data_IF_033957021523
#
_entry.id   IF_033957021523
#
_cell.length_a   1.000
_cell.length_b   1.000
_cell.length_c   1.000
_cell.angle_alpha   90.00
_cell.angle_beta   90.00
_cell.angle_gamma   90.00
#
_symmetry.space_group_name_H-M   'P 1'
#
loop_
_entity.id
_entity.type
_entity.pdbx_description
1 polymer ?
#
# COMPACT_ATOMS: atom_id res chain seq x y z
N UNK A 1 16.15 -14.50 16.31
CA UNK A 1 16.65 -14.36 15.32
C UNK A 1 17.31 -12.88 14.69
N UNK A 2 18.33 -13.45 14.16
CA UNK A 2 18.59 -11.40 13.72
C UNK A 2 18.12 -11.62 12.30
N UNK A 3 17.97 -10.40 11.51
CA UNK A 3 17.67 -9.48 10.57
C UNK A 3 18.01 -8.31 10.58
N UNK A 4 18.77 -8.09 8.80
CA UNK A 4 19.12 -6.55 8.54
C UNK A 4 17.75 -6.38 8.26
N UNK A 5 18.36 -4.35 8.40
CA UNK A 5 16.99 -3.92 7.88
C UNK A 5 18.05 -2.95 7.22
N UNK A 6 17.57 -2.45 5.56
CA UNK A 6 18.32 -1.26 4.49
C UNK A 6 16.59 -0.64 4.02
N UNK A 7 16.77 0.81 4.64
CA UNK A 7 16.03 1.76 4.41
C UNK A 7 14.84 2.15 5.48
N UNK A 8 15.13 3.14 6.41
CA UNK A 8 15.25 3.31 7.67
C UNK A 8 13.81 4.46 7.40
N UNK A 9 13.23 4.65 6.27
CA UNK A 9 11.85 5.41 6.88
C UNK A 9 11.16 5.18 7.60
N UNK A 10 9.68 5.55 7.76
CA UNK A 10 8.67 5.42 8.43
C UNK A 10 8.15 3.97 8.80
N UNK A 11 8.14 2.97 7.78
CA UNK A 11 8.00 1.66 7.43
C UNK A 11 9.27 0.96 8.18
N UNK A 12 10.42 1.23 7.41
CA UNK A 12 11.58 0.15 7.93
C UNK A 12 11.84 0.38 9.36
N UNK A 13 11.76 1.74 10.15
CA UNK A 13 12.32 2.24 11.13
C UNK A 13 11.39 1.46 12.59
N UNK A 14 10.01 1.69 11.95
CA UNK A 14 8.94 0.79 12.46
C UNK A 14 9.19 -0.59 12.60
N UNK A 15 8.85 -1.48 11.30
CA UNK A 15 9.40 -2.55 11.73
C UNK A 15 10.58 -3.06 12.42
N UNK A 16 11.83 -2.56 12.55
CA UNK A 16 12.90 -2.49 13.06
C UNK A 16 12.40 -2.35 14.50
N UNK A 17 11.65 -1.76 15.04
CA UNK A 17 11.41 -1.50 16.51
C UNK A 17 10.78 -2.60 16.71
N UNK A 18 9.48 -3.13 16.34
CA UNK A 18 8.39 -4.24 16.31
C UNK A 18 9.26 -5.50 16.38
N UNK A 19 10.40 -5.48 15.53
CA UNK A 19 11.63 -6.85 15.91
C UNK A 19 12.31 -7.12 17.17
N UNK A 20 12.74 -5.66 17.32
CA UNK A 20 13.54 -5.99 18.90
C UNK A 20 12.76 -5.72 20.32
N UNK A 21 11.31 -5.13 19.60
CA UNK A 21 10.53 -5.39 21.01
C UNK A 21 9.99 -6.83 21.17
N UNK A 22 9.99 -8.05 20.16
CA UNK A 22 10.23 -9.70 19.79
C UNK A 22 11.24 -9.85 20.24
N UNK A 23 12.22 -9.39 20.90
CA UNK A 23 13.93 -10.12 21.18
C UNK A 23 14.92 -10.98 19.70
N UNK A 24 14.28 -10.49 18.98
CA UNK A 24 15.45 -9.95 17.24
C UNK A 24 16.34 -9.28 17.31
N UNK A 25 17.50 -9.75 17.43
CA UNK A 25 18.62 -8.61 16.95
C UNK A 25 18.64 -8.01 15.97
N UNK A 26 18.69 -6.53 15.68
CA UNK A 26 18.66 -6.15 13.96
C UNK A 26 19.95 -5.37 13.54
N UNK A 27 20.80 -5.48 12.18
CA UNK A 27 20.91 -5.11 11.78
C UNK A 27 20.67 -3.83 10.74
N UNK A 28 21.23 -2.05 10.76
CA UNK A 28 20.40 -1.68 10.22
C UNK A 28 21.03 -0.57 9.56
N UNK A 29 20.69 -0.19 8.45
CA UNK A 29 21.21 0.74 6.98
C UNK A 29 20.63 1.09 6.54
N UNK A 30 21.08 2.74 6.53
CA UNK A 30 20.21 3.69 5.48
C UNK A 30 21.48 4.63 5.17
N UNK A 31 21.17 5.95 3.54
CA UNK A 31 22.06 6.79 3.17
C UNK A 31 22.02 8.10 4.40
N UNK A 32 21.00 7.89 4.90
CA UNK A 32 20.51 9.35 6.24
C UNK A 32 21.39 8.27 7.75
N UNK A 33 22.45 8.80 7.69
CA UNK A 33 23.21 8.87 9.41
C UNK A 33 22.68 8.84 10.48
N UNK A 34 21.70 9.55 10.32
CA UNK A 34 20.76 10.59 11.70
C UNK A 34 19.46 8.94 11.69
N UNK A 35 18.94 8.48 10.91
CA UNK A 35 17.88 7.21 10.74
C UNK A 35 19.02 5.91 11.18
N UNK A 36 20.08 5.67 10.82
CA UNK A 36 20.82 4.96 11.59
C UNK A 36 20.95 5.09 12.94
N UNK A 37 21.70 6.40 13.57
CA UNK A 37 22.14 6.25 14.88
C UNK A 37 20.62 6.48 15.53
N UNK A 38 19.61 7.09 15.15
CA UNK A 38 18.44 6.86 15.74
C UNK A 38 17.90 5.19 16.37
N UNK A 39 17.88 4.21 15.57
CA UNK A 39 17.64 2.88 15.93
C UNK A 39 18.65 2.27 16.47
N UNK A 40 20.24 3.02 16.41
CA UNK A 40 20.97 2.41 17.25
C UNK A 40 20.95 2.41 18.85
N UNK A 41 20.28 3.72 18.86
CA UNK A 41 20.27 4.60 20.00
C UNK A 41 18.80 3.31 20.79
N UNK A 42 17.89 2.64 19.64
CA UNK A 42 16.77 1.94 20.57
C UNK A 42 17.43 0.56 20.59
N UNK A 43 18.30 0.06 19.94
CA UNK A 43 19.30 -0.89 20.65
C UNK A 43 19.43 -2.16 19.15
N UNK A 44 19.09 -1.07 18.15
CA UNK A 44 19.95 -1.85 16.10
C UNK A 44 21.51 -1.60 16.66
N UNK A 45 21.70 -2.32 15.77
CA UNK A 45 23.36 -2.82 15.24
C UNK A 45 23.74 -1.80 13.95
N UNK A 46 23.90 -0.51 14.22
CA UNK A 46 23.75 0.11 12.85
C UNK A 46 25.25 -0.11 12.25
N UNK A 47 25.51 0.04 10.66
CA UNK A 47 25.99 0.09 9.71
C UNK A 47 26.39 1.10 8.76
N UNK A 48 27.81 1.78 8.62
CA UNK A 48 27.89 2.80 7.74
C UNK A 48 27.87 2.75 6.29
N UNK A 49 27.80 1.70 5.75
CA UNK A 49 28.05 0.93 4.18
C UNK A 49 27.22 -0.59 3.67
N UNK A 50 27.10 -0.42 2.57
CA UNK A 50 26.26 -1.71 2.37
C UNK A 50 26.99 -3.00 2.72
N UNK A 51 28.64 -3.06 2.61
CA UNK A 51 29.34 -3.80 2.78
C UNK A 51 29.09 -4.37 4.34
N UNK A 52 29.64 -3.34 4.68
CA UNK A 52 29.92 -3.30 6.59
C UNK A 52 28.46 -3.88 7.05
N UNK A 53 27.08 -3.91 6.52
CA UNK A 53 25.86 -4.64 6.93
C UNK A 53 25.95 -5.69 6.58
N UNK A 54 26.12 -6.12 5.28
CA UNK A 54 26.62 -7.64 5.03
C UNK A 54 27.26 -8.17 6.02
N UNK A 55 28.54 -7.66 6.46
CA UNK A 55 29.52 -8.26 7.34
C UNK A 55 28.99 -8.56 8.63
N UNK A 56 28.08 -7.41 9.29
CA UNK A 56 27.60 -7.68 10.60
C UNK A 56 26.15 -8.59 10.32
N UNK A 57 26.05 -9.24 9.65
CA UNK A 57 24.56 -9.88 9.52
C UNK A 57 25.23 -11.56 9.79
N UNK A 58 24.95 -12.38 10.65
CA UNK A 58 24.91 -14.12 10.96
C UNK A 58 24.56 -14.72 9.37
N UNK A 59 25.03 -15.82 9.59
CA UNK A 59 24.91 -17.02 8.30
C UNK A 59 24.10 -17.84 8.65
N UNK A 60 23.43 -18.41 7.81
CA UNK A 60 22.63 -18.01 6.59
C UNK A 60 22.27 -16.73 6.54
N UNK A 61 22.42 -15.52 6.06
CA UNK A 61 21.67 -14.07 6.19
C UNK A 61 20.51 -13.92 5.92
N UNK A 62 19.75 -12.91 6.33
CA UNK A 62 18.09 -12.15 6.18
C UNK A 62 18.48 -10.43 6.05
N UNK A 63 18.55 -10.19 4.48
CA UNK A 63 18.99 -8.61 4.50
C UNK A 63 17.09 -8.60 4.08
N UNK A 64 16.54 -7.38 4.84
CA UNK A 64 14.77 -6.77 4.07
C UNK A 64 15.44 -5.78 3.30
N UNK A 65 14.94 -5.40 2.34
CA UNK A 65 15.25 -3.88 1.45
C UNK A 65 13.75 -3.41 1.66
N UNK A 66 14.02 -2.10 2.05
CA UNK A 66 12.63 -1.52 2.52
C UNK A 66 12.47 -0.25 1.95
N UNK A 67 12.46 -0.23 0.35
CA UNK A 67 12.70 1.29 -0.34
C UNK A 67 11.94 1.29 -1.56
N UNK A 68 11.62 2.70 -2.00
CA UNK A 68 10.76 2.70 -2.89
C UNK A 68 11.01 2.33 -4.33
N UNK A 69 9.96 1.45 -4.78
CA UNK A 69 10.41 -0.17 -5.80
C UNK A 69 10.82 1.23 -7.54
N UNK A 70 11.80 0.84 -8.41
CA UNK A 70 12.34 1.04 -9.14
C UNK A 70 14.26 0.95 -9.07
N UNK A 71 14.89 2.16 -9.37
CA UNK A 71 15.98 2.35 -9.44
C UNK A 71 16.98 1.81 -8.70
N UNK A 72 16.11 2.53 -7.65
CA UNK A 72 17.05 2.66 -6.08
C UNK A 72 16.87 1.13 -5.11
N UNK A 73 15.85 0.36 -5.37
CA UNK A 73 15.64 -0.78 -4.74
C UNK A 73 16.43 -1.95 -5.98
N UNK A 74 16.51 -2.02 -6.94
CA UNK A 74 17.72 -2.76 -7.90
C UNK A 74 18.63 -2.48 -7.60
N UNK A 75 19.32 -1.72 -7.45
CA UNK A 75 20.51 -1.27 -7.60
C UNK A 75 21.69 -1.31 -5.79
N UNK A 76 20.69 -1.56 -4.87
CA UNK A 76 20.37 -1.73 -3.69
C UNK A 76 21.00 -3.23 -3.44
N UNK A 77 20.21 -3.93 -4.09
CA UNK A 77 19.67 -5.46 -4.39
C UNK A 77 21.21 -6.36 -4.83
N UNK A 78 21.48 -5.52 -6.27
CA UNK A 78 22.35 -5.59 -6.98
C UNK A 78 24.08 -5.92 -5.91
N UNK A 79 23.98 -4.69 -5.35
CA UNK A 79 25.03 -4.32 -4.42
C UNK A 79 25.21 -5.37 -3.37
N UNK A 80 24.28 -5.71 -2.37
CA UNK A 80 24.35 -6.58 -1.10
C UNK A 80 24.57 -7.82 -1.66
N UNK A 81 23.49 -8.12 -2.81
CA UNK A 81 23.91 -9.44 -3.41
C UNK A 81 25.63 -9.89 -4.14
N UNK A 82 26.11 -8.99 -4.61
CA UNK A 82 27.62 -8.87 -4.72
C UNK A 82 28.53 -9.13 -3.51
N UNK A 83 28.29 -9.17 -2.05
CA UNK A 83 28.78 -9.77 -1.53
C UNK A 83 28.26 -10.40 -0.12
N UNK A 84 26.93 -11.25 -0.69
CA UNK A 84 26.13 -12.35 0.02
C UNK A 84 26.41 -13.67 -0.60
N UNK A 85 26.21 -14.62 0.06
CA UNK A 85 26.87 -16.16 -0.61
C UNK A 85 25.89 -16.94 -0.59
N UNK A 86 26.13 -18.19 -1.50
CA UNK A 86 24.79 -19.25 -1.28
C UNK A 86 24.11 -19.78 0.02
N UNK A 87 22.91 -19.77 0.13
CA UNK A 87 22.31 -19.88 0.67
C UNK A 87 21.14 -18.33 1.68
N UNK A 88 22.38 -17.36 1.83
CA UNK A 88 21.31 -16.13 1.82
C UNK A 88 20.18 -15.81 1.67
N UNK A 89 19.58 -14.89 1.98
CA UNK A 89 18.39 -14.43 1.37
C UNK A 89 18.30 -13.07 1.47
N UNK A 90 17.75 -12.36 0.44
CA UNK A 90 17.10 -11.18 -0.08
C UNK A 90 15.38 -11.05 0.45
N UNK A 91 15.20 -9.71 0.95
CA UNK A 91 13.92 -9.88 1.30
C UNK A 91 13.39 -8.47 0.70
N UNK A 92 12.84 -8.29 -0.30
CA UNK A 92 11.81 -6.84 -0.63
C UNK A 92 10.59 -6.93 -0.40
N UNK A 93 10.45 -5.66 0.35
CA UNK A 93 9.24 -5.40 1.15
C UNK A 93 8.83 -4.04 0.72
N UNK A 94 9.19 -3.50 -0.10
CA UNK A 94 8.36 -2.49 -0.25
C UNK A 94 7.64 -2.52 -1.69
N UNK A 95 6.74 -1.21 -1.97
CA UNK A 95 5.74 -1.58 -3.16
C UNK A 95 6.16 -1.87 -4.35
N UNK A 96 7.24 -3.19 -4.53
CA UNK A 96 7.66 -3.71 -5.88
C UNK A 96 6.23 -4.16 -7.03
N UNK A 97 6.40 -4.02 -7.94
CA UNK A 97 5.91 -4.72 -9.23
C UNK A 97 6.40 -6.20 -9.41
N UNK A 98 5.33 -7.19 -9.00
CA UNK A 98 5.72 -8.63 -8.61
C UNK A 98 6.52 -9.11 -9.86
N UNK A 99 6.57 -8.88 -11.16
CA UNK A 99 7.37 -9.54 -12.15
C UNK A 99 8.76 -8.89 -12.15
N UNK A 100 9.27 -7.74 -11.72
CA UNK A 100 10.57 -7.65 -11.15
C UNK A 100 11.13 -8.24 -9.81
N UNK A 101 9.91 -8.97 -9.53
CA UNK A 101 10.60 -10.08 -7.94
C UNK A 101 10.96 -11.00 -8.72
N UNK A 102 10.20 -11.59 -9.56
CA UNK A 102 10.35 -13.13 -10.70
C UNK A 102 11.54 -12.57 -11.53
N UNK A 103 11.85 -11.54 -11.77
CA UNK A 103 12.97 -11.72 -12.31
C UNK A 103 14.62 -11.54 -11.45
N UNK A 104 14.25 -10.52 -10.64
CA UNK A 104 15.11 -10.61 -9.11
C UNK A 104 15.74 -12.19 -8.69
N UNK A 105 14.42 -12.68 -8.78
CA UNK A 105 14.53 -14.04 -7.88
C UNK A 105 15.10 -15.38 -8.91
N UNK A 106 15.03 -15.02 -10.40
CA UNK A 106 15.88 -15.74 -11.26
C UNK A 106 16.84 -15.47 -11.24
N UNK A 107 17.72 -14.37 -11.20
CA UNK A 107 19.03 -13.57 -11.29
C UNK A 107 19.46 -14.09 -9.95
N UNK A 108 19.14 -13.81 -8.59
CA UNK A 108 19.70 -14.51 -7.86
C UNK A 108 20.21 -15.90 -7.68
N UNK A 109 19.19 -16.39 -7.65
CA UNK A 109 18.98 -18.00 -7.95
C UNK A 109 19.86 -18.81 -8.38
N UNK A 110 20.43 -18.07 -9.67
CA UNK A 110 21.72 -18.49 -10.46
C UNK A 110 23.07 -18.59 -9.45
N UNK A 111 22.73 -17.58 -8.43
CA UNK A 111 24.35 -17.45 -7.46
C UNK A 111 24.05 -18.22 -5.97
N UNK A 112 22.64 -18.59 -6.00
CA UNK A 112 22.26 -20.02 -4.92
C UNK A 112 21.81 -18.66 -3.68
N UNK A 113 21.48 -17.65 -3.78
CA UNK A 113 21.12 -16.17 -2.97
C UNK A 113 19.47 -16.49 -3.34
N UNK A 114 18.92 -16.71 -2.27
CA UNK A 114 17.10 -16.87 -2.35
C UNK A 114 16.60 -15.04 -2.18
N UNK A 115 15.31 -15.21 -2.63
CA UNK A 115 15.08 -13.97 -2.70
C UNK A 115 13.08 -14.41 -2.09
N UNK A 116 13.05 -13.52 -1.54
CA UNK A 116 11.40 -13.48 -0.43
C UNK A 116 11.12 -11.89 -1.57
N UNK A 117 9.23 -11.71 -1.58
CA UNK A 117 8.77 -10.56 -1.31
C UNK A 117 7.75 -10.51 -0.66
N UNK A 118 7.65 -9.29 0.20
CA UNK A 118 6.79 -9.14 1.27
C UNK A 118 5.90 -7.91 1.32
N UNK A 119 4.61 -8.59 0.53
CA UNK A 119 3.76 -6.87 0.76
C UNK A 119 3.00 -7.27 1.79
N UNK A 120 3.15 -5.75 2.07
CA UNK A 120 3.29 -5.21 3.73
C UNK A 120 1.96 -4.37 3.99
N UNK A 121 0.98 -4.69 4.87
CA UNK A 121 -0.06 -3.34 5.07
C UNK A 121 -0.24 -3.29 6.17
N UNK A 122 -0.73 -2.40 6.94
CA UNK A 122 -0.68 -1.45 8.36
C UNK A 122 -0.24 0.00 8.25
N UNK A 123 0.50 0.37 7.27
CA UNK A 123 0.88 1.51 7.22
C UNK A 123 2.21 1.77 8.63
N UNK A 124 2.27 3.02 9.00
CA UNK A 124 2.79 3.19 10.08
C UNK A 124 2.48 3.08 11.88
N UNK A 125 1.13 2.69 11.21
CA UNK A 125 0.38 2.25 12.84
C UNK A 125 0.50 0.84 12.59
N UNK A 126 1.36 -0.21 11.85
CA UNK A 126 1.93 -0.98 12.11
C UNK A 126 2.72 -1.63 13.09
N UNK A 127 3.47 -0.82 14.07
CA UNK A 127 4.38 -0.78 15.10
C UNK A 127 3.37 -1.04 16.08
N UNK A 128 2.33 -0.69 16.57
CA UNK A 128 1.60 -1.40 17.41
C UNK A 128 0.01 -2.41 16.79
N UNK A 129 -0.12 -1.82 15.75
CA UNK A 129 -1.39 -2.91 15.57
C UNK A 129 -0.44 -4.14 14.73
N UNK A 130 0.30 -4.17 14.52
CA UNK A 130 1.51 -5.48 13.82
C UNK A 130 1.13 -5.16 12.22
N UNK A 131 1.60 -5.56 11.07
CA UNK A 131 1.43 -6.21 9.59
C UNK A 131 0.50 -7.17 9.34
N UNK A 132 -0.76 -7.05 8.25
CA UNK A 132 -0.38 -7.60 7.57
C UNK A 132 0.47 -8.05 6.52
N UNK A 133 0.85 -9.52 6.45
CA UNK A 133 1.85 -9.91 5.44
C UNK A 133 1.40 -11.05 4.23
N UNK A 134 2.05 -10.68 3.08
CA UNK A 134 1.82 -11.47 1.98
C UNK A 134 2.73 -11.92 1.29
N UNK A 135 3.26 -13.28 1.45
CA UNK A 135 4.88 -13.57 1.30
C UNK A 135 4.93 -14.55 0.19
N UNK A 136 5.54 -14.01 -1.14
CA UNK A 136 6.06 -14.88 -1.78
C UNK A 136 7.34 -15.53 -1.50
N UNK A 137 7.85 -16.96 -2.12
CA UNK A 137 9.12 -16.98 -1.66
C UNK A 137 9.01 -18.61 -1.99
N UNK A 138 10.69 -19.47 -1.71
CA UNK A 138 10.48 -20.82 -1.90
C UNK A 138 9.90 -20.90 -0.23
N UNK A 139 8.98 -22.43 0.06
CA UNK A 139 8.69 -22.45 1.29
C UNK A 139 9.58 -22.47 2.00
N UNK A 140 10.65 -23.58 2.58
CA UNK A 140 11.49 -23.78 2.76
C UNK A 140 12.43 -22.39 3.20
N UNK A 141 12.39 -21.32 2.73
CA UNK A 141 13.17 -20.44 3.15
C UNK A 141 12.06 -19.18 4.14
N UNK A 142 10.73 -19.53 3.59
CA UNK A 142 9.61 -18.60 3.63
C UNK A 142 9.23 -19.60 5.20
N UNK A 143 9.35 -20.68 5.42
CA UNK A 143 9.67 -21.13 6.76
C UNK A 143 10.69 -20.86 7.54
N UNK A 144 11.81 -20.98 7.24
CA UNK A 144 12.91 -20.31 7.79
C UNK A 144 12.55 -19.15 8.49
N UNK A 145 12.35 -18.11 7.53
CA UNK A 145 11.83 -16.65 8.03
C UNK A 145 10.87 -16.11 9.08
N UNK A 146 9.82 -17.49 9.14
CA UNK A 146 8.38 -17.39 10.13
C UNK A 146 8.86 -16.64 11.27
N UNK A 147 9.85 -17.18 12.16
CA UNK A 147 9.91 -15.95 13.61
C UNK A 147 9.66 -14.65 13.35
N UNK A 148 10.20 -14.21 12.13
CA UNK A 148 10.32 -12.84 11.84
C UNK A 148 9.23 -12.00 10.78
N UNK A 149 8.10 -13.00 10.60
CA UNK A 149 6.80 -12.89 10.10
C UNK A 149 5.54 -12.70 11.01
N UNK A 150 5.79 -13.82 12.23
CA UNK A 150 5.93 -14.13 13.61
C UNK A 150 5.38 -12.85 14.18
N UNK A 151 6.18 -12.20 14.90
CA UNK A 151 6.40 -10.95 15.60
C UNK A 151 5.96 -9.87 14.50
N UNK A 152 5.91 -10.00 13.63
CA UNK A 152 5.61 -8.62 12.54
C UNK A 152 4.49 -8.68 12.67
N UNK A 153 3.37 -9.72 12.25
CA UNK A 153 2.27 -9.90 12.57
C UNK A 153 1.26 -9.40 13.45
N UNK A 154 0.20 -9.37 13.49
CA UNK A 154 -0.92 -8.83 14.56
C UNK A 154 -1.23 -9.44 15.18
N UNK A 155 -1.07 -10.98 15.03
CA UNK A 155 -1.71 -11.90 16.05
C UNK A 155 -3.19 -11.83 15.49
N UNK A 156 -3.67 -12.82 16.55
CA UNK A 156 -4.99 -13.05 16.51
C UNK A 156 -6.62 -12.37 16.46
N UNK A 157 -5.62 -11.18 17.17
CA UNK A 157 -6.55 -9.77 18.04
C UNK A 157 -7.96 -10.39 18.23
N UNK A 158 -9.09 -9.42 17.85
CA UNK A 158 -10.23 -9.33 19.27
C UNK A 158 -11.55 -10.04 17.74
N UNK A 159 -11.37 -10.40 16.67
CA UNK A 159 -11.48 -11.11 15.26
C UNK A 159 -12.42 -12.66 16.01
N UNK A 160 -13.44 -12.52 15.17
CA UNK A 160 -13.74 -14.34 15.71
C UNK A 160 -13.20 -15.33 14.51
N UNK A 161 -12.99 -16.29 15.04
CA UNK A 161 -12.52 -17.07 13.65
C UNK A 161 -13.23 -17.90 13.37
N UNK A 162 -13.09 -17.64 11.68
CA UNK A 162 -14.64 -18.27 10.90
C UNK A 162 -14.76 -19.52 10.87
N UNK A 163 -16.34 -19.94 11.05
CA UNK A 163 -16.00 -21.35 11.02
C UNK A 163 -15.80 -22.08 10.08
N UNK A 164 -15.68 -23.41 10.33
CA UNK A 164 -15.21 -24.08 8.73
C UNK A 164 -13.55 -24.05 8.55
N UNK A 165 -13.04 -23.34 9.19
CA UNK A 165 -11.54 -23.09 8.72
C UNK A 165 -10.58 -23.90 9.63
N UNK A 166 -11.11 -24.94 9.92
CA UNK A 166 -10.34 -25.95 11.34
C UNK A 166 -9.35 -26.81 10.40
N UNK A 167 -8.35 -26.85 11.00
CA UNK A 167 -7.05 -27.85 9.84
C UNK A 167 -6.68 -26.84 8.93
N UNK A 168 -6.59 -25.66 8.26
CA UNK A 168 -5.84 -25.32 7.72
C UNK A 168 -5.26 -24.30 8.24
N UNK A 169 -4.04 -23.67 7.55
CA UNK A 169 -2.42 -23.23 7.78
C UNK A 169 -3.12 -22.06 8.86
N UNK A 170 -2.67 -22.15 9.98
CA UNK A 170 -2.81 -21.13 11.51
C UNK A 170 -2.37 -20.07 11.10
N UNK A 171 -1.39 -19.81 10.17
CA UNK A 171 -0.48 -18.47 10.35
C UNK A 171 -1.15 -17.27 9.69
N UNK A 172 -2.09 -18.04 8.86
CA UNK A 172 -3.48 -16.95 8.04
C UNK A 172 -4.27 -16.19 8.81
N UNK A 173 -4.96 -16.81 10.26
CA UNK A 173 -5.24 -16.03 11.78
C UNK A 173 -4.79 -15.22 12.69
N UNK A 174 -3.49 -15.41 12.21
CA UNK A 174 -2.92 -14.45 12.58
C UNK A 174 -2.26 -13.12 11.68
N UNK A 175 -2.53 -13.04 11.03
CA UNK A 175 -2.44 -11.89 9.84
C UNK A 175 -1.38 -12.48 8.76
N UNK A 176 -0.94 -13.33 8.68
CA UNK A 176 0.44 -13.26 7.69
C UNK A 176 -0.34 -14.62 6.76
N UNK A 177 0.66 -14.72 5.45
CA UNK A 177 0.22 -15.84 4.43
C UNK A 177 1.33 -16.21 3.83
N UNK A 178 1.99 -17.38 3.37
CA UNK A 178 2.69 -18.12 2.37
C UNK A 178 2.32 -17.86 1.05
N UNK A 179 2.29 -16.59 0.52
CA UNK A 179 1.08 -16.91 -0.90
C UNK A 179 1.75 -17.52 -2.16
N UNK A 180 2.69 -17.80 -2.11
CA UNK A 180 3.13 -19.04 -3.29
C UNK A 180 4.52 -18.35 -3.57
N UNK A 181 4.98 -19.02 -4.37
CA UNK A 181 6.43 -18.48 -5.37
C UNK A 181 6.64 -17.31 -5.19
N UNK A 182 8.45 -16.82 -5.65
CA UNK A 182 8.57 -15.47 -5.70
C UNK A 182 7.63 -14.61 -7.03
N UNK A 183 7.04 -13.78 -6.50
CA UNK A 183 6.49 -12.85 -6.80
C UNK A 183 4.95 -12.74 -6.40
N UNK A 184 4.23 -13.76 -5.58
CA UNK A 184 2.94 -14.25 -4.90
C UNK A 184 2.59 -12.93 -4.14
N UNK A 185 3.65 -12.37 -3.16
CA UNK A 185 3.67 -11.86 -2.37
C UNK A 185 2.64 -10.66 -2.31
N UNK A 186 3.70 -9.79 -3.44
CA UNK A 186 3.59 -8.77 -3.95
C UNK A 186 2.25 -8.70 -5.08
N UNK A 187 2.17 -9.99 -5.79
CA UNK A 187 0.77 -9.89 -6.41
C UNK A 187 -0.53 -9.67 -5.35
N UNK A 188 -0.34 -10.83 -4.80
CA UNK A 188 -1.76 -10.54 -3.67
C UNK A 188 -1.68 -9.19 -3.20
N UNK A 189 -0.44 -8.34 -2.37
CA UNK A 189 -0.84 -6.99 -1.86
C UNK A 189 -1.06 -6.11 -3.09
N UNK A 190 -0.38 -6.02 -4.12
CA UNK A 190 -1.11 -5.61 -5.75
C UNK A 190 -2.86 -5.10 -5.82
N UNK A 191 -3.13 -6.07 -5.80
CA UNK A 191 -4.95 -6.45 -5.85
C UNK A 191 -4.97 -6.17 -4.32
N UNK A 192 -4.94 -6.57 -3.51
CA UNK A 192 -5.37 -5.69 -1.87
C UNK A 192 -5.61 -4.51 -1.97
N UNK A 193 -4.74 -3.14 -2.56
CA UNK A 193 -4.27 -1.79 -2.42
C UNK A 193 -5.38 -1.65 -3.84
N UNK A 194 -5.29 -2.08 -4.95
CA UNK A 194 -6.61 -2.37 -5.58
C UNK A 194 -7.94 -1.86 -5.28
N UNK A 195 -8.25 -3.40 -4.36
CA UNK A 195 -9.60 -3.18 -4.02
C UNK A 195 -9.49 -2.06 -2.76
N UNK A 196 -8.94 -1.73 -1.88
CA UNK A 196 -8.30 -0.62 -1.57
C UNK A 196 -8.79 0.68 -1.78
N UNK A 197 -8.48 1.02 -3.00
CA UNK A 197 -8.86 2.05 -4.13
C UNK A 197 -10.53 1.89 -4.07
N UNK A 198 -10.79 0.64 -4.68
CA UNK A 198 -12.48 0.72 -4.49
C UNK A 198 -13.30 1.10 -3.53
N UNK A 199 -12.55 0.70 -2.14
CA UNK A 199 -13.06 0.66 -0.85
C UNK A 199 -13.36 2.43 -0.60
N UNK A 200 -12.32 3.26 -0.76
CA UNK A 200 -12.28 4.69 -1.02
C UNK A 200 -12.95 5.43 -1.31
N UNK A 201 -13.27 4.71 -2.78
CA UNK A 201 -14.12 5.54 -4.05
C UNK A 201 -15.31 5.59 -3.82
N UNK A 202 -15.74 4.04 -3.28
CA UNK A 202 -17.19 3.83 -3.12
C UNK A 202 -17.55 4.95 -1.75
N UNK A 203 -16.62 4.93 -0.60
CA UNK A 203 -16.87 6.02 0.99
C UNK A 203 -17.00 7.40 -0.15
N UNK A 204 -16.09 7.67 -0.76
CA UNK A 204 -15.52 9.37 -1.55
C UNK A 204 -17.38 9.85 -1.91
N UNK A 205 -17.81 9.08 -3.14
CA UNK A 205 -18.83 8.81 -3.58
C UNK A 205 -20.05 9.34 -2.75
N UNK A 206 -20.40 7.94 -1.98
CA UNK A 206 -21.43 7.90 -0.98
C UNK A 206 -21.56 9.45 -0.18
N UNK A 207 -20.27 10.05 0.49
CA UNK A 207 -19.97 11.01 1.00
C UNK A 207 -20.30 12.56 0.56
N UNK A 208 -20.19 12.27 -0.64
CA UNK A 208 -20.43 13.40 -1.75
C UNK A 208 -21.60 13.27 -1.94
N UNK A 209 -22.31 12.62 -2.45
CA UNK A 209 -23.90 12.48 -2.64
C UNK A 209 -24.65 13.09 -1.32
N UNK A 210 -23.95 12.41 -0.11
CA UNK A 210 -24.89 13.11 1.18
C UNK A 210 -24.49 14.74 1.13
N UNK A 211 -23.37 15.29 0.78
CA UNK A 211 -23.16 16.53 0.85
C UNK A 211 -23.91 17.47 -0.17
N UNK A 212 -24.11 16.57 -0.98
CA UNK A 212 -24.85 17.54 -2.32
C UNK A 212 -26.52 17.27 -2.31
N UNK A 213 -26.76 16.53 -1.06
CA UNK A 213 -28.42 16.24 -0.91
C UNK A 213 -29.00 17.68 -0.70
N UNK A 214 -28.39 19.30 -0.55
CA UNK A 214 -29.10 19.88 -0.07
C UNK A 214 -29.31 20.89 -1.44
N UNK A 215 -28.51 21.04 -2.52
CA UNK A 215 -28.84 21.76 -3.68
C UNK A 215 -30.14 22.45 -4.10
N UNK A 216 -29.95 23.72 -4.66
CA UNK A 216 -31.59 24.28 -5.55
C UNK A 216 -32.05 23.44 -6.38
N UNK A 217 -31.15 22.77 -7.03
CA UNK A 217 -31.76 22.32 -7.94
C UNK A 217 -33.19 20.96 -7.80
N UNK A 218 -33.41 20.60 -5.89
CA UNK A 218 -34.02 19.26 -5.16
C UNK A 218 -34.93 20.35 -5.18
N UNK A 219 -36.43 19.56 -4.86
CA UNK A 219 -37.29 19.78 -4.35
C UNK A 219 -37.39 20.48 -2.43
N UNK A 220 -37.86 21.72 -2.15
CA UNK A 220 -37.25 22.20 -0.89
C UNK A 220 -37.46 21.09 0.37
N UNK A 221 -38.45 20.51 -0.11
CA UNK A 221 -38.69 19.32 1.05
C UNK A 221 -37.89 17.80 0.63
N UNK A 222 -37.13 17.67 -0.43
CA UNK A 222 -36.15 16.82 -0.42
C UNK A 222 -34.46 17.02 -0.41
N UNK A 223 -34.36 18.23 0.30
CA UNK A 223 -33.49 19.24 0.81
C UNK A 223 -32.81 18.49 2.07
N UNK A 224 -31.33 17.86 2.46
CA UNK A 224 -30.98 17.68 4.00
C UNK A 224 -29.97 18.56 3.65
N UNK A 225 -29.62 19.18 5.27
CA UNK A 225 -28.65 19.29 5.79
C UNK A 225 -28.01 18.63 6.46
N UNK A 226 -27.48 17.25 6.27
CA UNK A 226 -26.81 16.33 6.97
C UNK A 226 -25.41 16.56 7.85
N UNK A 227 -25.58 15.65 9.13
CA UNK A 227 -24.11 16.26 9.87
C UNK A 227 -23.52 14.88 9.31
N UNK A 228 -22.13 15.13 8.55
CA UNK A 228 -21.53 13.67 7.94
C UNK A 228 -20.26 13.36 9.44
N UNK A 229 -20.14 13.95 9.91
CA UNK A 229 -19.26 12.99 10.98
C UNK A 229 -20.08 12.57 11.66
N UNK A 230 -21.03 12.70 11.93
CA UNK A 230 -21.62 11.57 12.84
C UNK A 230 -22.43 10.89 12.30
N UNK A 231 -22.95 10.91 10.94
CA UNK A 231 -23.06 9.76 10.05
C UNK A 231 -21.87 8.28 9.87
N UNK A 232 -20.75 9.29 9.61
CA UNK A 232 -19.38 8.64 9.88
C UNK A 232 -19.19 7.24 11.03
N UNK A 233 -19.49 8.34 11.85
CA UNK A 233 -19.33 7.87 13.34
C UNK A 233 -20.65 6.74 13.56
N UNK A 234 -21.71 7.05 13.31
CA UNK A 234 -22.90 5.77 13.39
C UNK A 234 -22.56 4.91 12.58
N UNK A 235 -22.16 4.58 11.76
CA UNK A 235 -21.61 3.60 10.62
C UNK A 235 -20.29 3.09 11.18
N UNK A 236 -19.46 3.62 11.73
CA UNK A 236 -18.83 2.26 13.23
C UNK A 236 -19.35 1.26 13.43
N UNK A 237 -20.40 2.10 14.03
CA UNK A 237 -21.39 0.85 14.66
C UNK A 237 -22.37 0.04 14.63
N UNK A 238 -21.73 -1.40 14.36
CA UNK A 238 -23.24 -2.62 14.08
C UNK A 238 -23.85 -2.54 12.67
N UNK A 239 -22.76 -1.66 11.99
CA UNK A 239 -23.22 -1.14 10.67
C UNK A 239 -22.61 -2.15 9.22
N UNK A 240 -23.63 -2.62 8.35
CA UNK A 240 -22.53 -3.67 7.10
C UNK A 240 -21.23 -3.29 6.67
N UNK A 241 -20.83 -2.00 6.55
CA UNK A 241 -19.66 -1.44 5.61
C UNK A 241 -18.36 -0.99 7.03
N UNK A 242 -18.35 -1.24 8.39
CA UNK A 242 -17.13 -0.64 9.08
C UNK A 242 -16.16 -1.39 8.57
N UNK A 243 -15.03 -0.52 8.39
CA UNK A 243 -13.81 -0.53 8.24
C UNK A 243 -12.59 0.12 8.76
N UNK A 244 -10.98 0.04 8.41
CA UNK A 244 -10.22 0.93 9.31
C UNK A 244 -10.30 2.29 8.55
N UNK A 245 -10.71 2.23 6.82
CA UNK A 245 -10.94 3.28 5.96
C UNK A 245 -12.35 4.31 6.48
N UNK A 246 -13.28 3.68 6.67
CA UNK A 246 -14.38 4.26 7.87
C UNK A 246 -13.99 4.92 9.27
N UNK A 247 -13.14 4.47 9.68
CA UNK A 247 -12.62 4.57 10.99
C UNK A 247 -11.73 6.12 10.71
N UNK A 248 -10.78 5.99 9.66
CA UNK A 248 -10.35 7.49 9.23
C UNK A 248 -10.73 8.30 8.88
N UNK A 249 -12.04 7.89 8.15
CA UNK A 249 -13.05 8.84 7.64
C UNK A 249 -13.61 9.85 8.27
N UNK A 250 -14.19 8.82 9.83
CA UNK A 250 -14.62 9.55 10.70
C UNK A 250 -13.47 10.28 11.54
N UNK A 251 -12.40 10.34 11.43
CA UNK A 251 -11.31 10.50 12.19
C UNK A 251 -11.09 12.18 11.72
N UNK A 252 -11.11 12.23 9.95
CA UNK A 252 -11.12 13.24 9.46
C UNK A 252 -12.27 14.10 9.57
N UNK A 253 -13.25 13.90 9.22
CA UNK A 253 -14.67 14.48 9.23
C UNK A 253 -14.81 15.17 10.76
N UNK A 254 -14.60 14.55 11.85
CA UNK A 254 -14.51 14.72 13.10
C UNK A 254 -13.64 16.16 13.47
N UNK A 255 -12.20 16.23 13.36
CA UNK A 255 -11.52 17.10 12.86
C UNK A 255 -11.71 18.11 12.32
N UNK A 256 -12.18 17.94 11.17
CA UNK A 256 -12.46 18.69 9.55
C UNK A 256 -13.46 18.69 9.14
N UNK A 257 -15.02 19.24 9.50
CA UNK A 257 -15.81 18.79 8.51
C UNK A 257 -16.33 19.25 7.56
N UNK A 258 -15.42 20.30 6.98
CA UNK A 258 -15.64 20.49 5.55
C UNK A 258 -14.35 20.06 4.95
N UNK A 259 -13.29 19.56 5.25
CA UNK A 259 -11.92 18.94 4.78
C UNK A 259 -11.33 19.93 3.89
N UNK A 260 -11.28 21.20 4.39
CA UNK A 260 -10.79 22.57 3.84
C UNK A 260 -9.21 22.35 3.60
N UNK A 261 -8.65 21.54 4.28
CA UNK A 261 -6.97 21.28 4.07
C UNK A 261 -6.91 20.00 2.83
N UNK A 262 -7.83 19.64 2.17
CA UNK A 262 -8.13 18.79 1.04
C UNK A 262 -8.12 19.48 0.17
N UNK A 263 -7.10 19.52 -1.05
CA UNK A 263 -7.13 20.38 -2.17
C UNK A 263 -8.16 19.43 -3.19
N UNK A 264 -8.60 18.33 -2.70
CA UNK A 264 -9.18 17.56 -4.00
C UNK A 264 -8.10 16.21 -5.04
N UNK A 265 -6.94 16.75 -4.87
CA UNK A 265 -5.98 16.18 -5.82
C UNK A 265 -5.28 14.89 -5.10
N UNK A 266 -6.16 13.92 -5.85
CA UNK A 266 -5.43 12.35 -5.34
C UNK A 266 -4.48 12.07 -5.34
N UNK A 267 -3.25 11.27 -5.31
CA UNK A 267 -2.05 10.50 -5.54
C UNK A 267 -2.11 9.25 -6.15
N UNK A 268 -1.78 8.59 -7.07
CA UNK A 268 -1.37 7.75 -7.45
C UNK A 268 -0.27 6.81 -7.31
N UNK A 269 0.03 5.71 -6.52
CA UNK A 269 1.49 4.94 -5.72
C UNK A 269 1.40 3.95 -7.15
N UNK A 270 0.86 3.91 -7.61
CA UNK A 270 1.04 2.68 -8.91
C UNK A 270 0.36 1.66 -8.98
N UNK A 271 0.32 0.89 -7.58
CA UNK A 271 0.00 -0.70 -8.28
C UNK A 271 -2.02 -0.42 -8.21
N UNK A 272 -2.53 0.63 -8.11
CA UNK A 272 -3.64 0.37 -8.56
C UNK A 272 -4.17 0.51 -10.52
N UNK A 273 -2.68 1.07 -11.05
CA UNK A 273 -2.22 0.60 -12.28
C UNK A 273 -2.18 -0.57 -12.72
N UNK A 274 -0.93 -1.27 -11.76
CA UNK A 274 -0.86 -2.69 -11.87
C UNK A 274 -1.79 -3.34 -12.14
N UNK A 275 -2.71 -3.37 -11.06
CA UNK A 275 -4.23 -3.91 -10.72
C UNK A 275 -5.23 -4.16 -12.08
N UNK A 276 -5.26 -2.73 -12.63
CA UNK A 276 -6.45 -2.91 -13.76
C UNK A 276 -5.15 -3.51 -14.81
N UNK A 277 -4.31 -3.23 -15.13
CA UNK A 277 -3.19 -4.20 -15.93
C UNK A 277 -3.36 -5.99 -15.90
N UNK A 278 -3.26 -6.27 -14.83
CA UNK A 278 -3.45 -7.54 -14.31
C UNK A 278 -5.03 -7.98 -14.84
N UNK A 279 -6.01 -7.00 -14.93
CA UNK A 279 -6.93 -7.92 -15.32
C UNK A 279 -7.31 -7.76 -16.51
N UNK A 280 -6.40 -6.62 -17.05
CA UNK A 280 -6.20 -6.79 -18.98
C UNK A 280 -5.75 -8.29 -19.54
N UNK A 281 -4.60 -8.35 -18.70
CA UNK A 281 -3.88 -9.61 -18.90
C UNK A 281 -4.85 -10.71 -19.01
N UNK A 282 -5.28 -10.94 -18.01
CA UNK A 282 -6.26 -12.03 -17.53
C UNK A 282 -7.81 -12.04 -17.91
N UNK A 283 -8.22 -11.33 -18.68
CA UNK A 283 -9.55 -10.67 -19.03
C UNK A 283 -10.57 -11.23 -18.51
N UNK A 284 -10.13 -10.45 -17.30
CA UNK A 284 -11.45 -10.38 -15.97
C UNK A 284 -11.65 -9.21 -16.05
N UNK A 285 -13.28 -8.79 -15.70
CA UNK A 285 -13.72 -7.42 -15.79
C UNK A 285 -13.34 -6.41 -14.30
N UNK A 286 -12.96 -5.69 -14.41
CA UNK A 286 -12.50 -4.60 -12.74
C UNK A 286 -13.08 -3.68 -13.13
N UNK A 287 -14.53 -3.55 -13.20
CA UNK A 287 -15.14 -1.79 -13.37
C UNK A 287 -15.16 -0.86 -12.19
N UNK A 288 -15.28 -1.61 -10.99
CA UNK A 288 -15.31 -0.60 -9.67
C UNK A 288 -13.62 -0.05 -9.48
N UNK A 289 -12.82 -1.35 -9.91
CA UNK A 289 -11.42 -0.22 -9.44
C UNK A 289 -10.55 0.13 -10.31
N UNK A 290 -11.24 -0.39 -11.60
CA UNK A 290 -10.79 0.79 -13.02
C UNK A 290 -11.50 2.43 -13.06
N UNK A 291 -13.01 2.41 -12.28
CA UNK A 291 -13.69 3.51 -12.32
C UNK A 291 -13.22 4.38 -10.91
N UNK A 292 -12.37 3.81 -9.88
CA UNK A 292 -11.69 4.08 -8.97
C UNK A 292 -10.39 4.81 -9.34
N UNK A 293 -9.43 4.19 -10.29
CA UNK A 293 -8.43 4.29 -10.84
C UNK A 293 -8.43 5.74 -11.53
N UNK A 294 -9.75 5.70 -12.57
CA UNK A 294 -9.60 7.09 -13.46
C UNK A 294 -10.06 8.18 -12.98
N UNK A 295 -10.45 8.08 -11.21
CA UNK A 295 -10.96 9.33 -10.45
C UNK A 295 -9.86 9.49 -10.34
N UNK A 296 -9.10 9.28 -9.82
CA UNK A 296 -7.86 9.62 -9.63
C UNK A 296 -6.91 10.50 -10.95
N UNK A 297 -7.10 10.10 -11.65
CA UNK A 297 -6.58 10.86 -13.10
C UNK A 297 -7.39 11.91 -13.43
N UNK A 298 -8.63 11.56 -13.05
CA UNK A 298 -9.73 13.37 -12.90
C UNK A 298 -9.62 14.29 -12.58
N UNK A 299 -9.16 13.37 -11.14
CA UNK A 299 -9.25 14.41 -9.65
C UNK A 299 -7.60 15.89 -10.39
N UNK A 300 -6.92 15.41 -10.81
CA UNK A 300 -6.00 16.23 -10.98
C UNK A 300 -5.75 16.94 -12.03
N UNK A 301 -7.16 17.39 -13.50
CA UNK A 301 -7.76 18.08 -13.99
C UNK A 301 -8.78 18.65 -14.14
N UNK A 302 -9.30 19.96 -14.47
CA UNK A 302 -10.20 20.78 -14.65
C UNK A 302 -11.16 20.17 -15.16
N UNK A 303 -10.51 20.44 -16.67
CA UNK A 303 -11.07 20.39 -18.27
C UNK A 303 -9.68 19.26 -18.64
N UNK A 304 -10.79 18.03 -20.16
CA UNK A 304 -9.45 17.62 -20.53
C UNK A 304 -9.45 17.90 -22.38
N UNK A 305 -8.44 17.65 -23.48
CA UNK A 305 -8.82 17.46 -24.53
C UNK A 305 -9.97 17.07 -25.17
N UNK A 306 -11.02 16.27 -24.09
CA UNK A 306 -12.07 15.12 -25.28
C UNK A 306 -13.41 16.21 -24.35
N UNK A 307 -13.20 16.88 -23.58
CA UNK A 307 -14.55 17.62 -23.09
C UNK A 307 -14.32 18.77 -24.81
N UNK A 308 -13.42 19.44 -25.07
CA UNK A 308 -13.42 20.39 -26.06
C UNK A 308 -13.67 19.61 -27.28
N UNK A 309 -13.37 18.43 -27.55
CA UNK A 309 -13.88 17.67 -28.41
C UNK A 309 -15.20 17.35 -28.24
N UNK A 310 -15.63 17.52 -27.53
CA UNK A 310 -17.41 16.75 -27.02
C UNK A 310 -18.03 18.29 -27.39
N UNK A 311 -17.75 19.51 -27.18
CA UNK A 311 -18.20 20.70 -27.56
C UNK A 311 -17.85 21.26 -28.90
N UNK A 312 -17.00 20.51 -29.52
CA UNK A 312 -16.78 20.91 -31.35
C UNK A 312 -17.59 19.72 -31.89
N UNK A 313 -17.61 18.69 -31.24
CA UNK A 313 -19.50 17.56 -32.31
C UNK A 313 -20.49 18.40 -32.02
N UNK A 314 -21.04 18.58 -30.54
CA UNK A 314 -22.29 19.30 -30.27
C UNK A 314 -22.57 20.64 -30.87
N UNK A 315 -21.28 21.67 -31.38
CA UNK A 315 -21.29 22.39 -32.19
C UNK A 315 -21.80 22.54 -33.83
N UNK A 316 -20.96 21.35 -34.33
CA UNK A 316 -20.97 20.65 -35.37
C UNK A 316 -22.10 20.12 -35.96
N UNK A 317 -22.60 18.91 -35.50
CA UNK A 317 -23.82 18.47 -35.58
C UNK A 317 -25.47 19.57 -35.25
N UNK A 318 -25.41 19.59 -33.72
CA UNK A 318 -26.47 20.41 -33.64
C UNK A 318 -26.62 21.79 -33.26
N UNK A 319 -25.69 22.50 -33.52
CA UNK A 319 -25.14 23.51 -33.33
C UNK A 319 -25.49 24.61 -32.27
N UNK A 320 -25.08 23.57 -30.99
CA UNK A 320 -25.51 23.90 -29.64
C UNK A 320 -23.61 25.29 -29.45
N UNK A 321 -24.58 25.94 -28.71
CA UNK A 321 -23.09 27.01 -28.40
C UNK A 321 -23.06 26.83 -27.05
N UNK A 322 -21.74 26.93 -26.73
CA UNK A 322 -20.96 26.31 -25.45
C UNK A 322 -20.96 27.40 -24.38
N UNK A 323 -21.68 27.48 -23.23
CA UNK A 323 -22.11 28.35 -22.23
C UNK A 323 -20.38 29.40 -22.35
N UNK A 324 -20.23 30.54 -22.28
CA UNK A 324 -18.90 31.33 -21.86
C UNK A 324 -18.15 30.95 -20.64
N UNK A 325 -17.11 30.65 -20.29
CA UNK A 325 -16.84 30.51 -19.21
C UNK A 325 -17.13 31.78 -18.39
N UNK A 326 -17.31 31.98 -17.49
CA UNK A 326 -17.42 33.47 -16.22
C UNK A 326 -15.93 33.82 -16.14
N UNK A 327 -15.17 35.20 -16.48
CA UNK A 327 -13.92 35.42 -16.44
C UNK A 327 -12.80 35.06 -17.17
N UNK A 328 -13.60 34.52 -18.88
CA UNK A 328 -12.37 34.58 -19.71
C UNK A 328 -12.80 35.31 -20.96
N UNK A 329 -11.41 36.61 -20.34
CA UNK A 329 -11.20 37.43 -21.55
C UNK A 329 -11.71 37.10 -23.07
N UNK A 330 -12.23 38.21 -23.85
CA UNK A 330 -11.39 37.09 -25.41
C UNK A 330 -10.17 37.81 -25.62
N UNK A 331 -9.70 36.54 -26.25
CA UNK A 331 -8.32 36.36 -27.15
C UNK A 331 -8.21 37.72 -27.70
N UNK A 332 -7.45 38.97 -27.94
CA UNK A 332 -7.00 39.38 -28.79
C UNK A 332 -6.95 39.03 -29.86
#
# INVERSE_FOLDING_TARGET
>A
MQLGMIGLGRMGGNIVRRLMRHGHTTVVYDKDAKAVAGLAADGAQGSATLEEFVAKLERPRAAWVMLPAGHITETTIDTIAAVMQAGDVIIDGGNTFWQDDVRRGKALKERGIHYVDVGTSGGVWGLDRGYCMMIGGEKQVVDRLDPIFAALAPGAGDIPRTEGREGRDPRIEQGYIHAGPVGAGHFVKMIHNGIEYGLMQAYAEGFDILKNANIEALPADHRYDFDLADIAEVWRRGSVIPSWLLDLTSTALADSPALAEYSGFVEDSGEGRWTVNAAIDEAVPAEVLTAALYTRFRSRKEHTFAEKILSAMRAGFGGHKEPKQPGASKPK
#
